data_IF_709410001282
#
_entry.id   IF_709410001282
#
_cell.length_a   1.000
_cell.length_b   1.000
_cell.length_c   1.000
_cell.angle_alpha   90.00
_cell.angle_beta   90.00
_cell.angle_gamma   90.00
#
_symmetry.space_group_name_H-M   'P 1'
#
loop_
_entity.id
_entity.type
_entity.pdbx_description
1 polymer ?
#
# COMPACT_ATOMS: atom_id res chain seq x y z
N UNK A 1 -18.97 1.54 -2.53
CA UNK A 1 -18.52 0.63 -3.67
C UNK A 1 -18.56 1.72 -4.73
N UNK A 2 -17.08 1.50 -4.99
CA UNK A 2 -16.90 2.12 -6.16
C UNK A 2 -16.09 1.07 -7.59
N UNK A 3 -15.92 1.82 -8.71
CA UNK A 3 -15.57 1.27 -9.98
C UNK A 3 -13.88 1.12 -9.89
N UNK A 4 -13.28 2.02 -9.23
CA UNK A 4 -11.75 1.69 -9.05
C UNK A 4 -11.20 0.58 -7.41
N UNK A 5 -12.16 0.42 -7.04
CA UNK A 5 -12.31 -1.06 -5.71
C UNK A 5 -12.38 -1.98 -6.45
N UNK A 6 -13.20 -2.19 -7.52
CA UNK A 6 -13.18 -3.56 -8.06
C UNK A 6 -14.14 -4.57 -7.78
N UNK A 7 -13.95 -5.44 -7.57
CA UNK A 7 -14.22 -6.75 -6.92
C UNK A 7 -14.10 -6.69 -5.41
N UNK A 8 -13.67 -6.25 -4.57
CA UNK A 8 -12.99 -6.08 -3.42
C UNK A 8 -12.08 -5.29 -2.78
N UNK A 9 -12.04 -5.41 -1.51
CA UNK A 9 -11.09 -4.30 -1.00
C UNK A 9 -10.91 -5.77 0.53
N UNK A 10 -9.27 -5.59 0.68
CA UNK A 10 -8.81 -6.82 1.65
C UNK A 10 -7.80 -5.53 2.19
N UNK A 11 -7.01 -5.93 3.38
CA UNK A 11 -5.63 -5.73 3.69
C UNK A 11 -5.82 -3.98 4.04
N UNK A 12 -6.47 -3.68 4.96
CA UNK A 12 -6.88 -2.90 6.04
C UNK A 12 -6.01 -1.90 6.71
N UNK A 13 -5.28 -1.16 6.53
CA UNK A 13 -4.43 -0.32 7.67
C UNK A 13 -5.24 0.89 7.78
N UNK A 14 -5.30 0.97 9.45
CA UNK A 14 -5.91 2.29 10.03
C UNK A 14 -4.70 2.85 10.77
N UNK A 15 -4.34 4.10 10.28
CA UNK A 15 -3.37 4.87 11.22
C UNK A 15 -4.27 6.23 11.48
N UNK A 16 -3.90 6.85 13.07
CA UNK A 16 -4.23 8.21 13.46
C UNK A 16 -3.09 9.57 13.40
N UNK A 17 -3.69 10.18 12.69
CA UNK A 17 -2.43 11.10 12.81
C UNK A 17 -3.08 12.06 13.58
N UNK A 18 -1.77 12.05 14.65
CA UNK A 18 -2.53 13.27 16.14
C UNK A 18 -1.96 14.59 15.85
N UNK A 19 -1.61 15.04 14.75
CA UNK A 19 -1.05 16.35 14.70
C UNK A 19 -1.98 16.77 13.22
N UNK A 20 -2.42 15.87 12.34
CA UNK A 20 -3.35 16.41 12.30
C UNK A 20 -5.33 16.28 12.17
N UNK A 21 -5.15 15.04 13.68
CA UNK A 21 -6.41 14.83 14.05
C UNK A 21 -7.67 14.20 13.30
N UNK A 22 -6.80 13.25 12.20
CA UNK A 22 -7.97 12.61 11.26
C UNK A 22 -7.16 10.75 12.03
N UNK A 23 -8.16 10.31 11.20
CA UNK A 23 -7.76 8.73 10.88
C UNK A 23 -7.70 8.66 9.54
N UNK A 24 -6.81 7.68 9.15
CA UNK A 24 -6.70 7.64 7.79
C UNK A 24 -6.68 5.91 7.57
N UNK A 25 -7.50 5.25 6.86
CA UNK A 25 -7.50 4.07 6.54
C UNK A 25 -7.03 3.49 5.09
N UNK A 26 -6.08 3.00 4.89
CA UNK A 26 -5.30 2.23 3.32
C UNK A 26 -6.00 0.88 3.31
N UNK A 27 -6.00 0.38 2.17
CA UNK A 27 -6.62 -1.21 1.65
C UNK A 27 -6.54 -1.06 0.25
N UNK A 28 -6.11 -2.02 -0.38
CA UNK A 28 -6.47 -2.43 -1.75
C UNK A 28 -7.43 -2.63 -1.83
N UNK A 29 -8.00 -1.90 -3.22
CA UNK A 29 -9.18 -2.23 -4.33
C UNK A 29 -8.61 -3.02 -5.27
N UNK A 30 -9.05 -4.16 -5.44
CA UNK A 30 -8.37 -5.46 -6.37
C UNK A 30 -9.71 -5.97 -7.26
N UNK A 31 -9.16 -6.28 -8.82
CA UNK A 31 -10.43 -6.56 -9.73
C UNK A 31 -9.55 -8.03 -10.40
N UNK A 32 -10.45 -8.67 -11.11
CA UNK A 32 -9.94 -9.74 -11.40
C UNK A 32 -10.04 -9.43 -12.97
N UNK A 33 -9.26 -9.23 -13.97
CA UNK A 33 -8.78 -8.94 -15.57
C UNK A 33 -9.83 -9.12 -16.10
N UNK A 34 -9.81 -10.61 -15.86
CA UNK A 34 -10.51 -11.57 -17.20
C UNK A 34 -12.13 -12.28 -17.10
N UNK A 35 -12.94 -11.48 -17.87
CA UNK A 35 -14.50 -11.91 -18.09
C UNK A 35 -14.81 -13.60 -17.81
N UNK A 36 -13.50 -14.09 -18.58
CA UNK A 36 -13.80 -15.43 -18.72
C UNK A 36 -12.64 -16.38 -17.61
N UNK A 37 -11.96 -15.66 -16.43
CA UNK A 37 -11.50 -15.90 -15.58
C UNK A 37 -10.13 -16.90 -16.07
N UNK A 38 -9.75 -17.28 -17.08
CA UNK A 38 -8.76 -17.66 -17.57
C UNK A 38 -7.26 -17.82 -17.49
N UNK A 39 -7.46 -15.90 -17.10
CA UNK A 39 -5.95 -15.40 -17.00
C UNK A 39 -6.29 -14.48 -15.19
N UNK A 40 -5.85 -15.31 -14.12
CA UNK A 40 -5.48 -14.94 -13.05
C UNK A 40 -4.88 -13.52 -13.02
N UNK A 41 -5.37 -12.67 -13.69
CA UNK A 41 -4.35 -11.42 -13.44
C UNK A 41 -5.08 -10.58 -12.39
N UNK A 42 -4.68 -10.36 -11.05
CA UNK A 42 -5.36 -9.07 -10.36
C UNK A 42 -4.56 -7.83 -10.68
N UNK A 43 -5.42 -6.77 -10.38
CA UNK A 43 -5.08 -5.65 -10.65
C UNK A 43 -5.52 -5.03 -9.38
N UNK A 44 -4.30 -4.45 -8.33
CA UNK A 44 -4.44 -4.00 -7.04
C UNK A 44 -4.42 -2.30 -7.27
N UNK A 45 -4.96 -1.83 -6.34
CA UNK A 45 -4.36 -0.35 -6.48
C UNK A 45 -4.63 -0.17 -4.46
N UNK A 46 -4.53 0.70 -3.95
CA UNK A 46 -3.90 1.57 -2.86
C UNK A 46 -4.81 2.85 -2.62
N UNK A 47 -5.70 2.45 -2.20
CA UNK A 47 -6.96 3.52 -1.61
C UNK A 47 -6.49 4.15 -0.15
N UNK A 48 -7.28 5.09 -0.01
CA UNK A 48 -7.24 6.02 1.18
C UNK A 48 -8.59 6.58 1.53
N UNK A 49 -9.31 6.43 2.30
CA UNK A 49 -9.95 6.90 3.19
C UNK A 49 -9.71 7.69 4.62
N UNK A 50 -10.74 8.59 4.72
CA UNK A 50 -10.42 9.54 6.21
C UNK A 50 -11.71 9.60 6.77
N UNK A 51 -11.41 9.69 8.16
CA UNK A 51 -12.25 10.16 8.94
C UNK A 51 -11.91 11.28 10.37
N UNK A 52 -13.34 11.51 10.75
CA UNK A 52 -12.65 12.97 11.82
C UNK A 52 -13.04 11.74 13.20
N UNK A 53 -13.47 11.05 13.60
CA UNK A 53 -13.87 10.32 14.61
C UNK A 53 -13.98 8.94 14.42
N UNK A 54 -13.52 8.42 13.19
CA UNK A 54 -12.78 6.98 13.42
C UNK A 54 -14.28 5.83 13.06
N UNK A 55 -15.72 6.81 12.83
CA UNK A 55 -16.73 6.12 12.66
C UNK A 55 -17.89 6.76 11.42
N UNK A 56 -17.40 7.28 10.74
CA UNK A 56 -17.74 8.25 9.28
C UNK A 56 -16.76 8.47 8.55
N UNK A 57 -16.99 7.52 7.42
CA UNK A 57 -15.32 7.50 6.78
C UNK A 57 -15.93 8.15 5.32
N UNK A 58 -15.01 9.34 4.55
CA UNK A 58 -15.10 10.21 3.67
C UNK A 58 -13.94 9.60 2.67
N UNK A 59 -14.42 9.23 1.31
CA UNK A 59 -13.38 9.05 0.07
C UNK A 59 -12.86 10.74 -0.30
N UNK A 60 -11.79 11.18 -0.24
CA UNK A 60 -11.03 11.92 -0.66
C UNK A 60 -10.91 12.51 -2.42
N UNK A 61 -11.29 13.58 -2.94
CA UNK A 61 -10.59 13.45 -4.36
C UNK A 61 -9.08 13.52 -4.31
N UNK A 62 -8.37 12.55 -4.32
CA UNK A 62 -6.77 13.21 -4.61
C UNK A 62 -6.11 13.69 -5.80
N UNK A 63 -7.04 13.50 -7.05
CA UNK A 63 -6.26 13.70 -8.21
C UNK A 63 -4.89 13.21 -8.17
N UNK A 64 -4.82 12.14 -7.22
CA UNK A 64 -3.13 11.67 -7.95
C UNK A 64 -2.64 10.51 -8.70
N UNK A 65 -4.01 9.63 -9.18
CA UNK A 65 -4.03 8.43 -10.11
C UNK A 65 -4.98 8.27 -10.97
N UNK A 66 -5.01 8.42 -12.89
CA UNK A 66 -5.93 8.13 -13.16
C UNK A 66 -6.69 7.17 -13.32
N UNK A 67 -8.19 7.23 -13.66
CA UNK A 67 -8.44 5.61 -13.87
C UNK A 67 -9.89 5.89 -14.45
N UNK A 68 -10.17 4.96 -15.56
CA UNK A 68 -10.97 5.86 -16.83
C UNK A 68 -11.08 6.91 -17.17
N UNK A 69 -10.09 7.98 -17.23
CA UNK A 69 -10.14 8.81 -17.67
C UNK A 69 -10.26 10.33 -16.84
N UNK A 70 -10.75 9.64 -15.74
CA UNK A 70 -10.94 10.99 -14.73
C UNK A 70 -9.64 10.96 -13.44
N UNK A 71 -8.97 11.42 -12.33
CA UNK A 71 -8.60 11.74 -11.22
C UNK A 71 -9.34 12.28 -10.04
N UNK A 72 -10.77 11.81 -10.12
CA UNK A 72 -11.36 11.83 -9.25
C UNK A 72 -12.53 11.12 -8.31
N UNK A 73 -10.67 10.46 -7.78
CA UNK A 73 -11.13 9.27 -7.04
C UNK A 73 -9.88 9.21 -5.90
N UNK A 74 -9.85 8.18 -4.70
CA UNK A 74 -9.18 8.40 -3.58
C UNK A 74 -7.83 6.94 -4.10
N UNK A 75 -7.39 7.24 -5.39
CA UNK A 75 -6.41 6.41 -5.50
C UNK A 75 -4.92 6.49 -5.21
N UNK A 76 -3.88 6.09 -4.30
CA UNK A 76 -2.77 6.76 -3.88
C UNK A 76 -1.48 5.94 -4.69
N UNK A 77 -1.35 4.56 -4.88
CA UNK A 77 -1.27 4.09 -5.67
C UNK A 77 -1.17 2.97 -6.36
N UNK A 78 -1.03 2.77 -7.50
CA UNK A 78 -1.19 2.22 -8.70
C UNK A 78 -0.24 1.55 -9.45
N UNK A 79 0.18 0.53 -10.55
CA UNK A 79 1.13 0.09 -10.63
C UNK A 79 2.18 0.72 -11.64
N UNK A 80 0.98 1.94 -12.38
CA UNK A 80 1.97 3.19 -12.87
C UNK A 80 2.72 4.07 -11.49
N UNK A 81 2.32 3.90 -10.86
CA UNK A 81 3.39 5.02 -9.97
C UNK A 81 4.52 5.12 -9.58
N UNK A 82 4.91 3.45 -9.57
CA UNK A 82 6.53 3.49 -9.75
C UNK A 82 7.23 2.43 -10.96
N UNK A 83 8.06 3.65 -11.46
CA UNK A 83 8.62 2.80 -12.86
C UNK A 83 9.00 1.52 -12.74
N UNK A 84 8.76 0.13 -13.23
CA UNK A 84 8.91 -1.07 -13.21
C UNK A 84 8.24 -1.69 -12.16
N UNK A 85 7.68 -1.34 -11.77
CA UNK A 85 6.03 -2.22 -10.53
C UNK A 85 5.63 -3.02 -11.29
N UNK A 86 5.79 -4.44 -11.19
CA UNK A 86 4.94 -5.04 -12.09
C UNK A 86 3.22 -5.42 -11.68
N UNK A 87 3.03 -5.36 -10.16
CA UNK A 87 1.97 -5.76 -9.49
C UNK A 87 2.01 -4.79 -7.96
N UNK A 88 1.43 -4.80 -7.38
CA UNK A 88 0.85 -4.17 -5.79
C UNK A 88 0.20 -4.82 -5.12
N UNK A 89 0.97 -5.33 -3.78
CA UNK A 89 0.14 -6.31 -3.14
C UNK A 89 0.62 -5.69 -1.29
N UNK A 90 -0.22 -6.16 -0.19
CA UNK A 90 0.59 -6.03 1.07
C UNK A 90 0.98 -4.73 1.69
N UNK A 91 0.28 -3.59 0.82
CA UNK A 91 0.58 -1.90 1.32
C UNK A 91 0.12 -1.93 3.16
N UNK A 92 1.32 -1.84 3.98
CA UNK A 92 0.94 -1.46 5.72
C UNK A 92 1.64 0.00 5.74
N UNK A 93 1.18 0.48 6.34
CA UNK A 93 1.34 2.08 7.06
C UNK A 93 1.54 2.41 8.41
N UNK A 94 2.00 3.05 8.86
CA UNK A 94 2.14 3.00 10.57
C UNK A 94 3.17 4.91 10.65
N UNK A 95 1.94 5.62 11.46
CA UNK A 95 2.37 7.06 11.69
C UNK A 95 3.91 7.22 12.81
N UNK A 96 5.07 7.94 12.37
CA UNK A 96 6.52 7.84 13.04
C UNK A 96 6.26 8.80 13.67
N UNK A 97 6.32 8.20 15.17
CA UNK A 97 6.19 9.57 16.31
C UNK A 97 7.75 9.74 16.32
N UNK A 98 8.87 9.11 16.19
CA UNK A 98 9.96 9.15 16.33
C UNK A 98 10.32 10.88 15.89
N UNK A 99 11.03 11.63 17.01
CA UNK A 99 11.07 13.21 16.64
C UNK A 99 12.60 13.48 15.87
N UNK A 100 13.43 11.98 15.98
CA UNK A 100 14.45 12.03 14.91
C UNK A 100 14.97 10.62 14.02
N UNK A 101 14.04 11.30 12.95
CA UNK A 101 13.70 9.80 12.30
C UNK A 101 15.35 9.57 11.21
N UNK A 102 15.39 8.49 11.57
CA UNK A 102 16.73 7.95 10.08
C UNK A 102 15.99 8.37 8.43
N UNK A 103 14.80 8.16 8.84
CA UNK A 103 14.44 8.27 7.18
C UNK A 103 12.91 9.44 7.56
N UNK A 104 13.18 11.00 6.75
CA UNK A 104 12.47 11.56 6.59
C UNK A 104 11.00 10.99 6.57
N UNK A 105 9.77 12.16 6.96
CA UNK A 105 8.60 11.83 6.49
C UNK A 105 7.45 10.97 7.68
N UNK A 106 6.17 11.99 7.89
CA UNK A 106 5.66 11.20 9.34
C UNK A 106 5.02 9.97 8.43
N UNK A 107 4.81 9.41 7.75
CA UNK A 107 4.38 8.19 7.37
C UNK A 107 5.32 7.46 6.90
N UNK A 108 5.28 6.41 7.29
CA UNK A 108 6.39 5.03 6.67
C UNK A 108 5.84 3.87 6.71
N UNK A 109 5.51 3.14 5.32
CA UNK A 109 4.92 2.21 5.07
C UNK A 109 6.40 1.02 4.36
N UNK A 110 5.67 -0.15 4.44
CA UNK A 110 5.86 -1.13 3.38
C UNK A 110 5.08 -2.07 2.27
N UNK A 111 5.66 -2.30 1.57
CA UNK A 111 4.78 -2.88 0.45
C UNK A 111 5.87 -3.85 -0.39
N UNK A 112 5.27 -5.35 -0.39
CA UNK A 112 5.83 -6.16 -1.68
C UNK A 112 5.88 -5.23 -2.94
N UNK A 113 6.80 -5.30 -3.85
CA UNK A 113 7.32 -5.04 -4.62
C UNK A 113 8.00 -5.70 -5.94
N UNK A 114 7.11 -6.55 -6.36
CA UNK A 114 8.04 -7.13 -7.48
C UNK A 114 7.96 -6.18 -8.66
N UNK A 115 9.34 -6.08 -8.91
CA UNK A 115 10.32 -5.06 -9.91
C UNK A 115 10.66 -5.83 -10.93
N UNK A 116 10.42 -5.26 -12.12
CA UNK A 116 10.83 -5.99 -13.56
C UNK A 116 12.29 -5.68 -13.65
N UNK A 117 13.46 -6.48 -14.19
CA UNK A 117 14.02 -6.13 -14.39
C UNK A 117 14.78 -6.34 -15.83
N UNK A 118 15.88 -5.44 -16.23
CA UNK A 118 16.30 -5.53 -17.53
C UNK A 118 16.74 -6.60 -18.20
N UNK A 119 16.72 -7.84 -17.55
CA UNK A 119 16.78 -9.03 -18.33
C UNK A 119 15.19 -9.92 -18.15
N UNK A 120 14.51 -9.16 -17.99
CA UNK A 120 12.74 -9.45 -18.23
C UNK A 120 12.77 -10.40 -17.28
N UNK A 121 13.29 -10.78 -16.30
CA UNK A 121 13.16 -11.45 -14.73
C UNK A 121 12.27 -10.59 -14.05
N UNK A 122 11.34 -11.01 -12.77
CA UNK A 122 10.98 -10.06 -11.98
C UNK A 122 11.69 -10.42 -10.59
N UNK A 123 12.47 -9.30 -10.12
CA UNK A 123 12.84 -9.73 -8.63
C UNK A 123 11.27 -9.33 -7.43
N UNK A 124 11.52 -10.04 -6.91
CA UNK A 124 10.38 -9.88 -5.12
C UNK A 124 11.68 -9.31 -4.26
N UNK A 125 10.41 -8.53 -3.38
CA UNK A 125 11.21 -7.65 -2.45
C UNK A 125 10.34 -7.29 -2.11
N UNK A 126 10.79 -6.52 -0.84
CA UNK A 126 9.93 -5.66 0.64
C UNK A 126 10.53 -4.57 0.20
N UNK A 127 9.54 -3.46 0.16
CA UNK A 127 10.18 -1.84 -0.35
C UNK A 127 9.53 -1.25 0.93
N UNK A 128 10.65 -0.34 1.56
CA UNK A 128 10.02 1.00 2.55
C UNK A 128 9.58 1.89 1.72
N UNK A 129 8.90 2.12 2.05
CA UNK A 129 8.21 3.76 1.39
C UNK A 129 8.02 5.22 3.02
N UNK A 130 8.47 6.49 2.37
CA UNK A 130 7.73 7.45 3.60
C UNK A 130 6.93 8.52 2.40
N UNK A 131 6.00 9.25 3.40
CA UNK A 131 5.37 10.14 2.54
C UNK A 131 5.13 11.36 4.05
N UNK A 132 5.54 12.67 3.67
CA UNK A 132 5.21 13.61 4.44
C UNK A 132 3.88 14.11 4.67
N UNK A 133 2.65 13.62 3.69
CA UNK A 133 0.87 14.30 3.77
C UNK A 133 0.50 12.64 4.04
N UNK A 134 0.84 11.61 3.39
CA UNK A 134 0.49 10.09 3.94
C UNK A 134 -0.23 9.67 2.38
N UNK A 135 -0.15 10.81 1.72
CA UNK A 135 -1.07 10.17 0.12
C UNK A 135 0.21 10.09 -1.07
N UNK A 136 1.54 10.50 -1.16
CA UNK A 136 2.66 10.79 -1.89
C UNK A 136 3.77 10.48 -0.84
N UNK A 137 3.74 8.71 -1.43
CA UNK A 137 4.92 7.80 -0.80
C UNK A 137 5.95 7.81 -1.72
N UNK A 138 7.10 7.83 -1.25
CA UNK A 138 8.49 8.08 -2.42
C UNK A 138 9.20 6.54 -1.90
N UNK A 139 9.86 5.89 -3.11
CA UNK A 139 10.84 5.18 -1.97
C UNK A 139 11.87 5.41 -1.00
N UNK A 140 12.25 4.26 -0.03
CA UNK A 140 13.17 4.68 0.71
C UNK A 140 14.30 3.70 0.65
N UNK A 141 14.30 2.79 0.54
CA UNK A 141 14.87 1.58 0.28
C UNK A 141 14.30 0.40 1.01
N UNK A 142 14.91 -0.73 0.04
CA UNK A 142 15.21 -2.09 0.15
C UNK A 142 15.09 -2.52 1.68
N UNK A 143 13.50 -3.26 2.26
CA UNK A 143 13.64 -3.80 3.59
C UNK A 143 14.40 -5.04 3.30
N UNK A 144 13.92 -6.21 2.32
CA UNK A 144 14.14 -7.52 2.36
C UNK A 144 13.82 -8.08 0.81
N UNK A 145 15.17 -8.75 0.30
CA UNK A 145 15.27 -9.37 -0.68
C UNK A 145 14.49 -10.89 -0.54
N UNK A 146 14.30 -11.42 1.15
CA UNK A 146 14.15 -13.04 1.49
C UNK A 146 13.24 -12.34 2.11
N UNK A 147 12.13 -13.81 1.07
CA UNK A 147 10.40 -13.80 2.10
C UNK A 147 9.58 -13.98 1.08
N UNK A 148 8.22 -14.57 0.78
CA UNK A 148 7.76 -14.94 0.17
C UNK A 148 6.52 -13.50 -0.29
N UNK A 149 6.50 -12.55 1.29
CA UNK A 149 5.47 -11.53 1.09
C UNK A 149 4.14 -11.65 0.57
N UNK A 150 3.80 -12.43 0.91
CA UNK A 150 2.51 -13.24 0.36
C UNK A 150 1.07 -12.70 1.16
N UNK A 151 1.69 -12.08 2.36
CA UNK A 151 0.64 -11.75 3.61
C UNK A 151 0.70 -10.65 4.08
N UNK A 152 0.06 -9.94 4.80
CA UNK A 152 0.58 -8.23 5.20
C UNK A 152 1.43 -8.09 6.18
N UNK A 153 2.71 -7.39 5.46
CA UNK A 153 3.75 -7.13 6.51
C UNK A 153 3.73 -6.12 7.05
N UNK A 154 4.22 -6.28 8.17
CA UNK A 154 3.78 -4.75 8.80
C UNK A 154 5.09 -4.10 9.58
N UNK A 155 5.41 -3.02 9.74
CA UNK A 155 6.49 -2.37 10.49
C UNK A 155 5.88 -1.68 11.59
N UNK A 156 6.54 -1.40 12.85
CA UNK A 156 6.21 -0.64 14.24
C UNK A 156 7.81 -0.11 14.42
N UNK A 157 7.41 0.80 15.18
CA UNK A 157 8.16 1.73 15.41
C UNK A 157 9.82 1.68 15.63
N UNK A 158 10.24 3.05 14.78
CA UNK A 158 11.69 3.30 14.50
C UNK A 158 13.03 2.30 14.02
N UNK A 159 12.69 1.17 13.94
CA UNK A 159 13.18 0.02 13.32
C UNK A 159 11.79 -0.80 12.59
N UNK A 160 12.19 -1.21 10.89
CA UNK A 160 10.97 -2.21 10.13
C UNK A 160 11.53 -3.59 10.60
N UNK A 161 10.90 -3.63 11.65
CA UNK A 161 11.00 -5.29 12.01
C UNK A 161 9.33 -6.17 10.89
N UNK A 162 10.22 -7.12 9.65
CA UNK A 162 9.48 -7.50 9.19
C UNK A 162 9.46 -8.66 9.54
N UNK A 163 7.81 -9.12 10.16
CA UNK A 163 7.51 -10.43 10.63
C UNK A 163 6.50 -10.97 9.64
N UNK A 164 6.63 -11.81 9.04
CA UNK A 164 6.50 -12.54 8.55
C UNK A 164 5.51 -13.56 9.47
N UNK A 165 4.10 -13.22 9.41
CA UNK A 165 3.35 -13.84 10.48
C UNK A 165 3.35 -15.17 9.52
N UNK A 166 3.76 -16.39 9.30
CA UNK A 166 3.75 -17.53 9.12
C UNK A 166 2.63 -18.36 9.82
N UNK A 167 1.99 -18.60 9.09
CA UNK A 167 0.51 -20.15 9.29
C UNK A 167 1.34 -20.60 10.42
N UNK A 168 0.45 -20.76 11.84
CA UNK A 168 0.84 -21.08 12.72
C UNK A 168 -0.42 -22.54 12.79
N UNK A 169 -0.45 -23.22 11.85
CA UNK A 169 -0.54 -24.54 11.51
C UNK A 169 0.05 -25.80 11.23
N UNK A 170 0.60 -26.45 12.33
CA UNK A 170 0.87 -28.05 12.53
C UNK A 170 1.62 -27.89 14.07
N UNK A 171 0.97 -28.45 15.05
CA UNK A 171 1.31 -29.14 16.07
C UNK A 171 -0.04 -29.73 16.78
#
# INVERSE_FOLDING_TARGET
>A
DRPWEGDGCNYFCVVYDDVKKVYRMYYNGWEMMSPDRKEHTIIVKICCIESADGLHWERPSLGLVEFDGSKDNNIIIAASTFPGLVSIDNFFVTVDANPNPAVPGTYKAVMAFPEKREDGTTEHKLMGLASDDGYIFHKVGVVSYEGAFDTLNTATGGAVTCRTLTRLDEA
#
